data_IF_510405169057
#
_entry.id   IF_510405169057
#
_cell.length_a   1.000
_cell.length_b   1.000
_cell.length_c   1.000
_cell.angle_alpha   90.00
_cell.angle_beta   90.00
_cell.angle_gamma   90.00
#
_symmetry.space_group_name_H-M   'P 1'
#
loop_
_entity.id
_entity.type
_entity.pdbx_description
1 polymer ?
#
# COMPACT_ATOMS: atom_id res chain seq x y z
N UNK A 1 -12.89 6.81 -23.61
CA UNK A 1 -13.15 7.44 -22.43
C UNK A 1 -12.68 9.11 -22.45
N UNK A 2 -13.56 9.81 -22.75
CA UNK A 2 -13.85 11.12 -23.48
C UNK A 2 -13.59 12.24 -21.75
N UNK A 3 -12.31 12.41 -21.65
CA UNK A 3 -11.85 14.00 -20.67
C UNK A 3 -12.57 14.71 -20.99
N UNK A 4 -13.22 15.44 -20.48
CA UNK A 4 -13.49 16.91 -20.53
C UNK A 4 -13.05 17.98 -19.97
N UNK A 5 -11.96 18.41 -20.19
CA UNK A 5 -11.41 19.42 -19.26
C UNK A 5 -12.15 20.64 -18.50
N UNK A 6 -12.89 20.74 -18.80
CA UNK A 6 -13.95 21.57 -17.98
C UNK A 6 -15.54 20.77 -17.41
N UNK A 7 -15.55 19.44 -17.60
CA UNK A 7 -16.14 18.88 -16.91
C UNK A 7 -16.19 18.68 -15.20
N UNK A 8 -17.08 18.95 -14.32
CA UNK A 8 -16.66 18.45 -12.93
C UNK A 8 -17.71 17.37 -12.65
N UNK A 9 -18.25 16.40 -13.28
CA UNK A 9 -18.69 15.56 -13.27
C UNK A 9 -17.71 14.39 -13.37
N UNK A 10 -17.56 13.39 -12.45
CA UNK A 10 -16.87 12.91 -12.06
C UNK A 10 -17.57 10.73 -12.82
N UNK A 11 -17.49 10.28 -13.66
CA UNK A 11 -18.01 9.29 -14.27
C UNK A 11 -17.28 7.74 -13.56
N UNK A 12 -18.54 6.64 -12.67
CA UNK A 12 -17.98 5.64 -12.68
C UNK A 12 -16.77 5.26 -13.08
N UNK A 13 -16.62 5.03 -14.37
CA UNK A 13 -15.79 4.26 -15.60
C UNK A 13 -14.13 5.29 -14.71
N UNK A 14 -14.21 6.15 -14.70
CA UNK A 14 -13.24 7.10 -14.23
C UNK A 14 -12.53 6.88 -12.92
N UNK A 15 -13.80 6.59 -11.79
CA UNK A 15 -12.87 6.45 -10.82
C UNK A 15 -12.66 4.35 -10.44
N UNK A 16 -12.98 3.85 -11.13
CA UNK A 16 -13.01 2.58 -11.37
C UNK A 16 -11.59 2.81 -12.15
N UNK A 17 -11.17 3.60 -13.06
CA UNK A 17 -9.58 3.08 -13.92
C UNK A 17 -8.20 4.13 -12.81
N UNK A 18 -9.16 5.15 -12.18
CA UNK A 18 -8.07 5.52 -11.10
C UNK A 18 -7.82 4.53 -10.03
N UNK A 19 -8.44 4.08 -9.65
CA UNK A 19 -7.98 3.63 -8.35
C UNK A 19 -7.24 2.15 -8.99
N UNK A 20 -7.23 1.39 -10.02
CA UNK A 20 -6.53 0.44 -11.07
C UNK A 20 -5.29 1.17 -10.88
N UNK A 21 -5.10 2.32 -11.68
CA UNK A 21 -3.81 3.01 -12.02
C UNK A 21 -3.26 3.10 -10.69
N UNK A 22 -3.77 3.77 -9.11
CA UNK A 22 -3.31 4.10 -8.18
C UNK A 22 -2.52 3.09 -7.51
N UNK A 23 -3.32 1.40 -7.43
CA UNK A 23 -3.30 0.37 -6.87
C UNK A 23 -1.82 -0.08 -7.68
N UNK A 24 -2.16 -0.32 -9.04
CA UNK A 24 -1.20 -0.70 -9.68
C UNK A 24 0.84 0.20 -9.32
N UNK A 25 0.35 1.63 -9.69
CA UNK A 25 1.57 2.34 -9.52
C UNK A 25 2.02 2.52 -7.90
N UNK A 26 1.50 2.08 -6.78
CA UNK A 26 1.58 2.86 -5.04
C UNK A 26 1.94 1.26 -5.19
N UNK A 27 1.48 0.46 -5.07
CA UNK A 27 1.62 -0.97 -5.08
C UNK A 27 3.05 -1.54 -5.32
N UNK A 28 3.41 -0.98 -6.63
CA UNK A 28 4.67 -1.73 -7.63
C UNK A 28 6.12 -0.77 -6.80
N UNK A 29 5.68 0.84 -6.25
CA UNK A 29 6.37 1.53 -6.38
C UNK A 29 6.91 1.42 -4.70
N UNK A 30 6.19 0.64 -3.61
CA UNK A 30 6.07 0.58 -2.30
C UNK A 30 6.79 -1.14 -2.55
N UNK A 31 6.70 -1.85 -3.43
CA UNK A 31 7.95 -3.00 -3.24
C UNK A 31 8.98 -2.66 -3.80
N UNK A 32 9.13 -2.15 -4.90
CA UNK A 32 10.89 -1.92 -5.72
C UNK A 32 11.23 -0.89 -4.63
N UNK A 33 10.92 0.25 -4.26
CA UNK A 33 11.56 1.34 -3.67
C UNK A 33 11.78 0.96 -2.12
N UNK A 34 10.89 0.25 -1.32
CA UNK A 34 11.16 0.03 -0.25
C UNK A 34 10.74 -1.33 0.40
N UNK A 35 9.77 -2.58 0.23
CA UNK A 35 10.36 -3.62 0.66
C UNK A 35 11.65 -4.91 -0.19
N UNK A 36 11.35 -4.57 -1.40
CA UNK A 36 12.84 -5.29 -1.53
C UNK A 36 13.65 -5.36 -1.46
N UNK A 37 14.50 -4.06 -0.64
CA UNK A 37 16.10 -3.73 0.19
C UNK A 37 15.66 -4.66 1.46
N UNK A 38 14.07 -4.65 2.32
CA UNK A 38 14.24 -5.36 3.32
C UNK A 38 13.95 -7.12 3.24
N UNK A 39 13.48 -6.98 2.31
CA UNK A 39 12.85 -8.44 1.59
C UNK A 39 14.35 -9.23 1.88
N UNK A 40 15.51 -8.75 0.87
CA UNK A 40 16.64 -9.20 0.71
C UNK A 40 17.34 -9.21 2.03
N UNK A 41 17.71 -7.84 3.06
CA UNK A 41 18.16 -7.91 4.51
C UNK A 41 17.31 -8.86 5.14
N UNK A 42 16.33 -9.84 4.98
CA UNK A 42 15.77 -10.50 6.09
C UNK A 42 16.11 -11.90 5.61
N UNK A 43 16.59 -11.80 4.45
CA UNK A 43 17.18 -13.74 3.97
C UNK A 43 18.88 -13.28 3.85
N UNK A 44 19.66 -12.02 4.58
CA UNK A 44 20.73 -12.62 4.38
C UNK A 44 21.51 -13.13 5.59
N UNK A 45 22.55 -13.23 5.89
CA UNK A 45 23.80 -13.85 6.52
C UNK A 45 23.82 -12.91 7.58
N UNK A 46 23.91 -11.52 7.66
CA UNK A 46 23.76 -10.17 8.21
C UNK A 46 22.90 -10.62 9.66
N UNK A 47 23.57 -9.95 10.65
CA UNK A 47 22.54 -9.45 11.57
C UNK A 47 21.78 -8.61 11.28
N UNK A 48 20.42 -8.71 11.57
CA UNK A 48 19.31 -7.85 11.55
C UNK A 48 19.54 -6.59 12.33
N UNK A 49 19.69 -5.85 12.09
CA UNK A 49 19.86 -4.58 12.71
C UNK A 49 18.38 -3.80 12.32
N UNK A 50 17.16 -3.71 12.94
CA UNK A 50 16.08 -2.94 12.51
C UNK A 50 15.52 -2.39 13.44
N UNK A 51 14.74 -1.02 13.44
CA UNK A 51 14.01 -0.29 14.68
C UNK A 51 12.46 -1.35 15.50
N UNK A 52 13.08 -1.61 16.54
CA UNK A 52 12.19 -2.10 17.45
C UNK A 52 11.27 -1.49 18.42
N UNK A 53 10.25 -0.76 18.07
CA UNK A 53 9.72 0.05 18.62
C UNK A 53 8.27 -0.86 19.73
N UNK A 54 8.52 -1.50 19.93
CA UNK A 54 7.42 -2.82 20.27
C UNK A 54 7.75 -3.48 21.18
N UNK A 55 9.17 -3.97 20.94
CA UNK A 55 10.24 -4.88 21.96
C UNK A 55 9.52 -6.36 21.76
N UNK A 56 9.39 -6.67 20.55
CA UNK A 56 9.00 -7.94 19.92
C UNK A 56 10.33 -8.73 19.46
N UNK A 57 11.20 -7.73 19.02
CA UNK A 57 12.27 -8.48 18.32
C UNK A 57 12.81 -7.42 16.85
N UNK A 58 13.33 -6.90 16.64
CA UNK A 58 14.25 -6.64 15.42
C UNK A 58 13.88 -7.94 14.08
N UNK A 59 13.70 -8.39 14.01
CA UNK A 59 13.77 -9.86 13.16
C UNK A 59 12.17 -9.55 12.94
N UNK A 60 11.48 -9.86 13.84
CA UNK A 60 10.17 -9.76 14.27
C UNK A 60 9.15 -8.56 13.76
N UNK A 61 9.85 -7.03 13.96
CA UNK A 61 9.17 -6.14 13.53
C UNK A 61 9.57 -6.05 11.82
N UNK A 62 10.58 -6.22 11.75
CA UNK A 62 10.88 -6.33 10.00
C UNK A 62 9.86 -6.70 9.27
N UNK A 63 10.04 -8.34 9.65
CA UNK A 63 9.16 -9.46 9.08
C UNK A 63 7.46 -8.80 8.74
N UNK A 64 6.73 -8.26 10.12
CA UNK A 64 5.79 -7.36 9.92
C UNK A 64 5.75 -6.05 8.34
N UNK A 65 6.73 -5.34 8.48
CA UNK A 65 7.14 -4.47 7.50
C UNK A 65 7.30 -4.91 6.06
N UNK A 66 8.07 -6.04 6.21
CA UNK A 66 8.06 -6.64 5.14
C UNK A 66 6.30 -7.29 4.73
N UNK A 67 5.93 -7.34 5.35
CA UNK A 67 4.31 -8.46 4.86
C UNK A 67 3.54 -7.08 4.38
N UNK A 68 3.89 -6.21 4.95
CA UNK A 68 2.93 -4.97 4.97
C UNK A 68 3.43 -4.96 3.24
N UNK A 69 4.46 -4.26 3.15
CA UNK A 69 5.25 -3.38 2.08
C UNK A 69 5.27 -4.35 1.18
N UNK A 70 5.27 -5.38 0.90
CA UNK A 70 5.36 -6.84 -0.13
C UNK A 70 4.43 -7.20 -0.26
N UNK A 71 3.54 -8.24 0.71
CA UNK A 71 2.65 -9.01 0.65
C UNK A 71 1.22 -8.18 0.60
N UNK A 72 1.10 -7.18 1.46
CA UNK A 72 -0.16 -6.45 1.10
C UNK A 72 -0.37 -5.43 0.03
N UNK A 73 1.25 -5.22 -0.20
CA UNK A 73 1.36 -4.35 -1.70
C UNK A 73 1.04 -4.95 -2.71
N UNK A 74 1.27 -6.51 -2.92
CA UNK A 74 0.66 -7.44 -4.31
C UNK A 74 -0.80 -7.78 -3.84
N UNK A 75 -1.46 -7.75 -2.76
CA UNK A 75 -2.43 -7.83 -2.39
C UNK A 75 -3.43 -6.70 -3.25
N UNK A 76 -2.88 -5.23 -3.12
CA UNK A 76 -3.36 -3.92 -3.34
C UNK A 76 -3.34 -4.03 -5.03
N UNK A 77 -2.18 -4.77 -5.85
CA UNK A 77 -1.62 -4.30 -6.93
C UNK A 77 -2.74 -5.23 -7.99
N UNK A 78 -3.34 -6.20 -7.33
CA UNK A 78 -3.86 -7.53 -8.09
C UNK A 78 -5.69 -6.83 -7.42
N UNK A 79 -5.82 -6.50 -6.64
CA UNK A 79 -7.37 -5.95 -6.09
C UNK A 79 -7.76 -6.58 -5.41
N UNK A 80 -7.14 -7.73 -4.49
CA UNK A 80 -7.55 -8.67 -3.90
C UNK A 80 -7.36 -8.51 -2.20
N UNK A 81 -8.80 -9.06 -1.65
CA UNK A 81 -8.76 -8.19 -0.18
C UNK A 81 -8.25 -6.99 0.30
N UNK A 82 -8.19 -6.14 -1.03
CA UNK A 82 -7.56 -4.65 -1.22
C UNK A 82 -7.96 -3.65 0.01
N UNK A 83 -9.15 -3.73 0.56
CA UNK A 83 -9.23 -3.08 2.20
C UNK A 83 -8.67 -3.77 3.49
N UNK A 84 -8.05 -4.72 3.71
CA UNK A 84 -7.82 -5.16 4.50
C UNK A 84 -6.59 -5.27 4.26
N UNK A 85 -5.56 -5.46 2.87
CA UNK A 85 -4.12 -5.23 2.45
C UNK A 85 -3.89 -3.92 2.71
N UNK A 86 -4.60 -2.53 2.94
CA UNK A 86 -4.29 -1.44 2.53
C UNK A 86 -4.09 -0.74 4.29
N UNK A 87 -5.08 -1.56 5.53
CA UNK A 87 -4.43 -1.32 6.71
C UNK A 87 -3.17 -1.16 7.33
N UNK A 88 -2.18 -2.63 6.91
CA UNK A 88 -0.93 -3.09 7.40
C UNK A 88 -0.56 -1.64 6.88
N UNK A 89 -0.66 -1.18 5.41
CA UNK A 89 -0.01 -0.17 4.57
C UNK A 89 -0.09 1.03 5.09
N UNK A 90 -1.26 1.16 5.40
CA UNK A 90 -1.09 2.66 6.31
C UNK A 90 -0.88 2.64 7.77
N UNK A 91 -0.36 1.53 8.72
CA UNK A 91 0.31 1.75 9.48
C UNK A 91 1.22 1.61 9.32
N UNK A 92 1.76 1.10 8.33
CA UNK A 92 3.53 1.13 8.57
C UNK A 92 3.91 2.59 7.87
N UNK A 93 2.98 2.85 7.37
CA UNK A 93 3.15 4.66 6.38
C UNK A 93 3.43 5.50 7.84
N UNK A 94 2.40 5.29 8.45
CA UNK A 94 2.23 6.95 9.87
C UNK A 94 3.78 6.08 11.29
N UNK A 95 3.58 4.61 10.86
CA UNK A 95 4.78 4.39 12.22
C UNK A 95 6.16 4.87 11.26
N UNK A 96 6.45 4.32 9.67
CA UNK A 96 7.71 5.28 9.36
C UNK A 96 7.67 7.07 9.34
N UNK A 97 6.29 7.57 9.61
CA UNK A 97 6.43 8.77 9.27
C UNK A 97 6.79 9.69 10.71
N UNK A 98 5.99 9.18 11.95
CA UNK A 98 6.09 9.99 12.90
C UNK A 98 7.12 8.90 13.89
N UNK A 99 7.18 7.67 13.71
CA UNK A 99 8.14 7.02 14.70
C UNK A 99 9.59 7.02 14.05
N UNK A 100 9.79 6.27 12.74
CA UNK A 100 10.99 6.13 12.21
C UNK A 100 11.68 7.39 11.91
N UNK A 101 10.98 8.23 11.19
CA UNK A 101 11.51 10.02 10.55
C UNK A 101 10.89 10.91 12.22
N UNK A 102 10.36 10.35 13.45
CA UNK A 102 9.80 11.57 14.27
C UNK A 102 10.48 12.62 14.31
N UNK A 103 12.23 12.64 14.53
CA UNK A 103 13.16 13.64 15.09
C UNK A 103 13.01 14.49 13.39
N UNK A 104 13.39 13.34 12.40
CA UNK A 104 13.74 14.42 10.98
C UNK A 104 12.78 15.32 10.39
N UNK A 105 13.71 15.92 9.35
CA UNK A 105 13.33 17.08 8.54
C UNK A 105 11.87 16.77 7.89
N UNK A 106 11.14 17.42 7.66
CA UNK A 106 9.88 16.77 6.59
C UNK A 106 10.15 16.59 5.11
N UNK A 107 11.48 16.72 4.72
CA UNK A 107 11.57 16.04 3.67
C UNK A 107 11.44 14.35 3.55
N UNK A 108 12.51 14.23 4.84
CA UNK A 108 12.50 12.72 5.12
C UNK A 108 10.88 11.47 5.59
N UNK A 109 10.05 12.23 5.86
CA UNK A 109 8.65 12.05 6.43
C UNK A 109 7.46 12.16 4.75
N UNK A 110 7.90 13.26 3.99
CA UNK A 110 7.23 13.52 2.99
C UNK A 110 6.85 12.03 2.03
N UNK A 111 7.61 11.42 2.03
CA UNK A 111 7.41 10.28 0.82
C UNK A 111 6.86 9.04 1.92
N UNK A 112 6.78 9.55 3.21
CA UNK A 112 6.17 8.05 3.32
C UNK A 112 4.51 8.70 3.94
N UNK A 113 4.14 10.11 4.37
CA UNK A 113 2.61 10.99 4.25
C UNK A 113 2.57 10.94 2.52
N UNK A 114 3.03 10.60 1.55
CA UNK A 114 2.43 10.84 0.35
C UNK A 114 1.92 9.22 0.21
N UNK A 115 2.28 8.31 1.06
CA UNK A 115 1.81 6.65 0.42
C UNK A 115 1.00 6.64 1.73
N UNK A 116 0.83 6.89 2.36
CA UNK A 116 -0.30 7.22 3.33
C UNK A 116 -1.76 7.57 2.74
N UNK A 117 -1.54 8.77 2.32
CA UNK A 117 -2.60 9.71 1.66
C UNK A 117 -3.04 9.01 0.67
N UNK A 118 -2.05 8.20 -0.36
CA UNK A 118 -2.60 7.02 -1.06
C UNK A 118 -3.22 5.85 -0.81
N UNK A 119 -2.80 5.23 -0.15
CA UNK A 119 -3.46 4.11 -0.01
C UNK A 119 -4.82 4.46 1.17
N UNK A 120 -4.92 5.69 2.01
CA UNK A 120 -6.73 6.11 2.06
C UNK A 120 -7.07 6.49 1.24
N UNK A 121 -6.75 7.03 0.57
CA UNK A 121 -7.66 7.71 -1.10
C UNK A 121 -7.65 6.05 -1.56
N UNK A 122 -7.04 5.07 -1.56
CA UNK A 122 -7.82 4.02 -1.91
C UNK A 122 -8.24 3.19 -1.21
N UNK A 123 -8.27 3.47 0.23
CA UNK A 123 -9.20 2.62 1.26
C UNK A 123 -10.97 3.20 1.08
N UNK A 124 -10.82 4.33 0.70
CA UNK A 124 -12.21 5.26 0.34
C UNK A 124 -12.86 4.70 -0.81
N UNK A 125 -12.11 5.10 -1.92
CA UNK A 125 -12.10 4.70 -3.42
C UNK A 125 -12.37 3.13 -3.28
N UNK A 126 -12.03 2.41 -2.93
CA UNK A 126 -12.43 0.92 -2.82
C UNK A 126 -11.68 0.56 -3.89
N UNK A 127 -11.49 -1.23 -4.52
CA UNK A 127 -10.78 -2.03 -5.40
C UNK A 127 -11.33 -1.51 -6.65
N UNK A 128 -12.51 -1.06 -7.20
CA UNK A 128 -13.08 -0.92 -8.68
C UNK A 128 -13.46 -2.16 -9.17
N UNK A 129 -14.16 -2.00 -10.61
CA UNK A 129 -14.37 -2.95 -11.17
C UNK A 129 -12.92 -3.87 -11.83
N UNK A 130 -12.30 -3.49 -11.96
CA UNK A 130 -11.07 -4.01 -12.68
C UNK A 130 -10.15 -4.58 -11.29
N UNK A 131 -10.83 -5.86 -10.45
CA UNK A 131 -10.08 -6.11 -9.25
C UNK A 131 -10.90 -7.85 -9.24
N UNK A 132 -9.66 -8.15 -8.88
CA UNK A 132 -10.27 -9.59 -8.12
C UNK A 132 -11.12 -9.98 -7.23
N UNK A 133 -11.62 -8.46 -6.19
CA UNK A 133 -12.43 -8.69 -5.75
C UNK A 133 -14.12 -8.52 -5.82
N UNK A 134 -14.04 -7.53 -7.01
CA UNK A 134 -14.93 -7.92 -7.90
C UNK A 134 -15.34 -8.84 -8.72
N UNK A 135 -14.22 -9.62 -9.43
CA UNK A 135 -14.53 -11.03 -10.21
C UNK A 135 -14.94 -12.17 -8.85
N UNK A 136 -14.42 -12.22 -7.89
CA UNK A 136 -15.09 -13.12 -7.14
C UNK A 136 -16.44 -12.76 -6.39
N UNK A 137 -16.96 -11.80 -6.18
CA UNK A 137 -17.82 -10.81 -6.06
C UNK A 137 -18.99 -11.23 -6.55
N UNK A 138 -18.88 -11.17 -7.77
CA UNK A 138 -19.90 -11.58 -9.49
C UNK A 138 -20.25 -12.73 -9.47
N UNK A 139 -19.27 -13.88 -8.96
CA UNK A 139 -19.26 -15.15 -8.99
C UNK A 139 -20.32 -15.97 -8.01
N UNK A 140 -20.25 -15.30 -6.65
CA UNK A 140 -20.99 -15.75 -5.63
C UNK A 140 -22.66 -15.11 -6.03
N UNK A 141 -22.97 -13.86 -6.77
CA UNK A 141 -24.04 -13.50 -6.93
C UNK A 141 -24.77 -14.61 -8.20
N UNK A 142 -24.15 -15.31 -8.89
CA UNK A 142 -24.51 -16.26 -9.90
C UNK A 142 -24.66 -17.64 -9.38
N UNK A 143 -24.51 -17.90 -8.20
CA UNK A 143 -24.79 -19.39 -7.34
C UNK A 143 -25.90 -19.51 -6.81
#
# INVERSE_FOLDING_TARGET
MKVRLFSSGTSVSNVDFTSLILRVAAGSFMIYGHGASKFSKFFSDDAIEFIDPFGISATATLGLVIFAEVICAVLVIFGLMTRWALIPLILTMLYAAFIVHGEDPFRLKEMSLLYFFIFVALMLLGPGKYSLDRMLRRRRETI
#
